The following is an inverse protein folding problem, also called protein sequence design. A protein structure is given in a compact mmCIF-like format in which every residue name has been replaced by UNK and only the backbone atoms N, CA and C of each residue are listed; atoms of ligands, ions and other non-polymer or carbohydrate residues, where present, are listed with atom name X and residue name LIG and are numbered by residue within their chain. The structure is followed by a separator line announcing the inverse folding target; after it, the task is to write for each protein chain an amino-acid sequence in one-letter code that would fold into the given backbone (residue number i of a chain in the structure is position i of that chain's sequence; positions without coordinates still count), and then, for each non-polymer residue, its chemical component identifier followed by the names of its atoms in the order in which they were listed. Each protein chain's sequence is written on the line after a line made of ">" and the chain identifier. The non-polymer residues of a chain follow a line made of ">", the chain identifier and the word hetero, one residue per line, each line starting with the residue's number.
data_IF_041955528145
#
_entry.id   IF_041955528145
#
_cell.length_a   1.000
_cell.length_b   1.000
_cell.length_c   1.000
_cell.angle_alpha   90.00
_cell.angle_beta   90.00
_cell.angle_gamma   90.00
#
_symmetry.space_group_name_H-M   'P 1'
#
loop_
_entity.id
_entity.type
_entity.pdbx_description
1 polymer ?
#
# COMPACT_ATOMS: atom_id res chain seq x y z
N UNK A 1 10.28 -3.22 5.30
CA UNK A 1 11.49 -3.58 4.42
C UNK A 1 11.41 -2.06 3.39
N UNK A 2 12.43 -1.17 3.60
CA UNK A 2 12.51 0.12 2.44
C UNK A 2 13.69 -0.22 1.60
N UNK A 3 14.50 -1.10 2.23
CA UNK A 3 16.11 -0.82 1.63
C UNK A 3 16.61 -2.51 2.04
N UNK A 4 18.20 -2.61 1.22
CA UNK A 4 18.71 -3.39 1.31
C UNK A 4 18.93 -4.00 3.01
N UNK A 5 19.13 -3.60 3.77
CA UNK A 5 19.53 -3.92 5.38
C UNK A 5 18.55 -4.49 5.57
N UNK A 6 17.09 -3.69 5.62
CA UNK A 6 15.87 -4.35 6.41
C UNK A 6 15.57 -5.36 5.67
N UNK A 7 15.51 -5.86 3.74
CA UNK A 7 15.75 -7.04 3.34
C UNK A 7 16.79 -8.38 4.28
N UNK A 8 17.81 -7.71 4.47
CA UNK A 8 18.99 -9.06 4.99
C UNK A 8 18.16 -9.14 6.55
N UNK A 9 17.88 -8.12 7.39
CA UNK A 9 17.42 -8.47 9.26
C UNK A 9 15.96 -9.14 8.79
N UNK A 10 15.21 -8.90 7.41
CA UNK A 10 14.08 -9.66 7.27
C UNK A 10 14.41 -11.03 6.75
N UNK A 11 15.06 -11.82 5.85
CA UNK A 11 15.48 -12.47 5.34
C UNK A 11 16.80 -13.58 6.46
N UNK A 12 17.31 -12.80 7.52
CA UNK A 12 17.88 -14.17 8.40
C UNK A 12 17.03 -14.51 9.46
N UNK A 13 15.72 -13.73 9.77
CA UNK A 13 14.94 -14.14 10.77
C UNK A 13 13.53 -15.17 10.13
N UNK A 14 13.51 -14.87 9.34
CA UNK A 14 12.61 -15.52 8.03
C UNK A 14 13.31 -16.98 7.61
N UNK A 15 14.92 -16.98 7.47
CA UNK A 15 15.43 -18.48 7.14
C UNK A 15 15.46 -19.45 8.24
N UNK A 16 15.04 -18.71 9.49
CA UNK A 16 15.05 -19.70 10.68
C UNK A 16 13.92 -19.70 11.21
N UNK A 17 13.15 -19.04 11.07
CA UNK A 17 11.93 -19.33 11.36
C UNK A 17 10.66 -19.99 10.36
N UNK A 18 10.79 -19.85 9.33
CA UNK A 18 10.02 -20.52 8.21
C UNK A 18 10.19 -21.90 8.61
N UNK A 19 8.66 -22.08 8.64
CA UNK A 19 8.64 -23.52 8.18
C UNK A 19 8.22 -23.78 6.92
N UNK A 20 7.85 -22.68 5.80
CA UNK A 20 7.35 -23.04 4.31
C UNK A 20 7.77 -21.88 3.77
N UNK A 21 8.04 -22.14 2.03
CA UNK A 21 8.59 -21.51 1.33
C UNK A 21 7.61 -20.11 1.85
N UNK A 22 8.95 -18.71 1.48
CA UNK A 22 8.29 -17.43 1.28
C UNK A 22 9.20 -16.30 0.62
N UNK A 23 8.35 -15.30 0.34
CA UNK A 23 9.05 -14.15 -0.87
C UNK A 23 8.49 -13.20 0.32
N UNK A 24 9.20 -12.28 -0.19
CA UNK A 24 9.48 -10.68 0.30
C UNK A 24 8.45 -9.92 -0.26
N UNK A 25 7.85 -8.95 0.25
CA UNK A 25 6.86 -7.52 -0.67
C UNK A 25 8.17 -6.47 0.49
N UNK A 26 8.35 -5.65 -0.20
CA UNK A 26 9.03 -4.06 -0.16
C UNK A 26 7.78 -3.33 0.29
N UNK A 27 8.24 -2.22 1.23
CA UNK A 27 7.00 -0.97 1.80
C UNK A 27 7.57 -0.45 0.21
N UNK A 28 6.39 0.06 -0.60
CA UNK A 28 6.57 1.67 -1.44
C UNK A 28 5.98 2.81 -0.57
N UNK A 29 7.14 3.27 -0.31
CA UNK A 29 6.90 4.57 0.73
C UNK A 29 7.89 5.56 0.03
N UNK A 30 7.83 6.91 0.27
CA UNK A 30 8.57 8.60 -0.36
C UNK A 30 10.04 8.20 -0.77
N UNK A 31 10.86 7.48 0.34
CA UNK A 31 11.97 7.15 1.46
C UNK A 31 12.45 5.64 0.15
N UNK A 32 11.62 4.71 -0.62
CA UNK A 32 11.84 3.35 -0.89
C UNK A 32 11.87 3.50 -2.35
N UNK A 33 11.51 4.36 -2.73
CA UNK A 33 11.38 4.65 -4.61
C UNK A 33 12.51 3.82 -5.25
N UNK A 34 13.51 4.74 -4.82
CA UNK A 34 15.30 4.47 -5.11
C UNK A 34 15.54 3.37 -4.77
N UNK A 35 14.80 2.62 -4.39
CA UNK A 35 15.55 1.73 -3.67
C UNK A 35 15.23 0.24 -4.28
N UNK A 36 13.90 0.33 -4.66
CA UNK A 36 12.82 -0.81 -5.59
C UNK A 36 13.33 -1.55 -6.31
N UNK A 37 14.65 -1.12 -7.35
CA UNK A 37 15.34 -2.13 -8.50
C UNK A 37 16.13 -2.77 -7.73
N UNK A 38 17.13 -2.39 -6.39
CA UNK A 38 17.98 -2.92 -5.66
C UNK A 38 17.48 -4.24 -4.73
N UNK A 39 16.04 -3.45 -4.43
CA UNK A 39 15.17 -4.83 -3.81
C UNK A 39 14.63 -6.06 -4.27
N UNK A 40 14.14 -5.65 -5.67
CA UNK A 40 13.93 -6.62 -6.70
C UNK A 40 15.11 -7.23 -7.24
N UNK A 41 16.18 -7.11 -7.42
CA UNK A 41 17.54 -7.97 -7.44
C UNK A 41 17.59 -8.83 -6.16
N UNK A 42 17.76 -8.45 -5.10
CA UNK A 42 17.76 -8.92 -3.61
C UNK A 42 16.49 -10.41 -3.78
N UNK A 43 15.29 -10.53 -4.34
CA UNK A 43 14.19 -10.85 -4.38
C UNK A 43 13.13 -10.73 -3.73
N UNK A 44 12.67 -9.50 -3.48
CA UNK A 44 11.38 -8.99 -3.85
C UNK A 44 10.34 -8.57 -4.46
N UNK A 45 9.31 -9.08 -4.47
CA UNK A 45 8.44 -9.93 -5.93
C UNK A 45 7.04 -8.78 -5.51
N UNK A 46 7.22 -8.26 -4.80
CA UNK A 46 6.00 -6.73 -4.79
C UNK A 46 6.15 -5.89 -4.04
N UNK A 47 5.71 -4.53 -4.06
CA UNK A 47 5.71 -3.28 -3.13
C UNK A 47 4.16 -3.12 -3.08
N UNK A 48 4.54 -2.93 -1.43
CA UNK A 48 3.28 -2.84 -0.58
C UNK A 48 3.37 -1.03 -0.52
N UNK A 49 2.04 -0.21 -1.30
CA UNK A 49 1.94 0.75 -0.45
C UNK A 49 0.83 1.58 -0.20
N UNK A 50 0.58 2.25 0.73
CA UNK A 50 -0.69 2.63 1.53
C UNK A 50 -1.60 3.99 1.26
N UNK A 51 -2.70 4.17 0.79
CA UNK A 51 -2.85 5.22 -0.27
C UNK A 51 -3.59 6.30 0.95
N UNK A 52 -3.90 5.51 2.60
CA UNK A 52 -4.67 6.45 3.52
C UNK A 52 -3.25 6.47 4.63
N UNK A 53 -3.26 6.90 6.04
CA UNK A 53 -2.25 6.40 6.80
C UNK A 53 -2.57 5.11 7.24
N UNK A 54 -1.35 4.29 7.63
CA UNK A 54 -1.55 3.19 8.32
C UNK A 54 -0.85 3.03 9.77
N UNK A 55 0.33 3.71 9.82
CA UNK A 55 1.05 3.14 10.92
C UNK A 55 2.33 4.44 10.80
N UNK A 56 3.05 5.47 11.84
CA UNK A 56 4.00 6.14 11.43
C UNK A 56 5.40 5.53 11.16
N UNK A 57 5.65 3.94 10.83
CA UNK A 57 6.76 3.14 10.12
C UNK A 57 6.08 2.97 8.67
N UNK A 58 5.51 3.48 8.21
CA UNK A 58 4.50 3.22 7.19
C UNK A 58 4.23 4.71 6.32
N UNK A 59 4.53 5.47 6.03
CA UNK A 59 3.84 6.87 6.37
C UNK A 59 2.76 6.29 4.74
N UNK A 60 1.45 7.47 4.65
CA UNK A 60 0.75 7.31 3.89
C UNK A 60 1.71 7.49 2.57
N UNK A 61 1.59 6.89 0.94
CA UNK A 61 1.93 7.21 -0.15
C UNK A 61 1.13 7.99 -0.70
N UNK A 62 1.86 9.00 -0.92
CA UNK A 62 1.23 10.22 -1.99
C UNK A 62 0.77 9.96 -3.44
N UNK A 63 -0.33 10.41 -4.29
CA UNK A 63 -0.42 10.22 -5.58
C UNK A 63 0.77 10.25 -6.33
N UNK A 64 2.18 11.06 -6.48
CA UNK A 64 3.23 11.60 -6.86
C UNK A 64 3.86 10.41 -7.07
N UNK A 65 4.28 9.85 -5.48
CA UNK A 65 5.30 8.69 -5.15
C UNK A 65 4.42 7.81 -5.06
N UNK A 66 3.58 7.45 -5.60
CA UNK A 66 2.42 6.45 -6.07
C UNK A 66 2.92 6.18 -7.60
N UNK A 67 2.70 7.15 -8.25
CA UNK A 67 2.93 7.26 -10.07
C UNK A 67 4.29 6.92 -10.21
N UNK A 68 5.14 7.54 -9.39
CA UNK A 68 7.06 7.51 -9.35
C UNK A 68 7.01 5.90 -9.10
N UNK A 69 6.29 5.07 -8.15
CA UNK A 69 7.07 4.14 -7.70
C UNK A 69 6.26 2.94 -9.08
N UNK A 70 5.21 3.40 -9.08
CA UNK A 70 4.44 2.57 -10.48
C UNK A 70 5.40 2.25 -11.50
N UNK A 71 5.40 3.58 -12.28
CA UNK A 71 6.65 4.20 -13.22
C UNK A 71 7.94 3.03 -12.90
N UNK A 72 8.82 2.85 -11.72
CA UNK A 72 10.14 2.54 -11.19
C UNK A 72 9.93 0.62 -11.46
N UNK A 73 8.27 0.36 -11.23
CA UNK A 73 7.94 -1.05 -10.64
C UNK A 73 8.13 -1.69 -12.56
N UNK A 74 7.66 -0.76 -13.23
CA UNK A 74 6.91 -1.30 -14.81
C UNK A 74 8.18 -1.41 -15.63
N UNK A 75 9.70 -0.57 -15.34
CA UNK A 75 10.77 -0.81 -15.81
C UNK A 75 11.31 -2.11 -15.36
N UNK A 76 11.51 -2.86 -14.72
CA UNK A 76 10.97 -4.19 -14.23
C UNK A 76 10.16 -5.35 -14.01
N UNK A 77 9.01 -5.36 -14.42
CA UNK A 77 7.70 -5.68 -14.30
C UNK A 77 7.09 -6.14 -12.94
N UNK A 78 7.82 -5.17 -12.01
CA UNK A 78 7.74 -5.07 -10.46
C UNK A 78 5.96 -5.29 -10.59
N UNK A 79 5.65 -5.62 -9.30
CA UNK A 79 4.13 -5.77 -8.75
C UNK A 79 3.86 -4.91 -7.94
N UNK A 80 2.56 -3.77 -7.78
CA UNK A 80 2.25 -2.65 -6.82
C UNK A 80 1.20 -2.93 -6.30
N UNK A 81 1.30 -3.38 -4.85
CA UNK A 81 -0.18 -3.22 -3.81
C UNK A 81 -0.32 -2.32 -3.37
N UNK A 82 -1.46 -2.18 -3.29
CA UNK A 82 -2.04 -0.89 -2.83
C UNK A 82 -3.05 -1.44 -1.69
N UNK A 83 -2.90 -0.75 -0.46
CA UNK A 83 -3.99 -0.64 0.37
C UNK A 83 -4.81 1.06 0.01
N UNK A 84 -6.09 0.66 -0.77
CA UNK A 84 -6.81 1.53 -1.49
C UNK A 84 -7.80 2.16 -0.85
N UNK A 85 -7.82 3.32 0.09
CA UNK A 85 -8.19 3.81 0.30
C UNK A 85 -8.47 5.37 0.60
N UNK A 86 -9.25 6.42 0.49
CA UNK A 86 -9.45 7.88 0.04
C UNK A 86 -8.90 8.53 1.29
N UNK A 87 -7.45 9.05 1.84
CA UNK A 87 -7.54 9.74 3.02
C UNK A 87 -7.37 10.75 3.66
N UNK A 88 -7.67 11.34 2.22
CA UNK A 88 -8.54 12.88 2.57
C UNK A 88 -10.05 12.65 3.29
N UNK A 89 -10.73 11.71 2.98
CA UNK A 89 -11.82 11.60 3.68
C UNK A 89 -12.06 10.55 4.59
N UNK A 90 -11.07 9.65 4.64
CA UNK A 90 -11.21 8.97 6.20
C UNK A 90 -11.27 9.65 7.05
N UNK A 91 -9.79 10.54 7.03
CA UNK A 91 -9.09 10.85 8.34
C UNK A 91 -10.62 12.39 8.46
N UNK A 92 -10.89 12.89 7.58
CA UNK A 92 -12.33 13.83 7.69
C UNK A 92 -13.96 13.06 8.45
N UNK A 93 -14.33 11.89 7.61
CA UNK A 93 -15.04 10.98 8.54
C UNK A 93 -14.52 10.58 10.07
N UNK A 94 -13.36 10.19 10.15
CA UNK A 94 -13.02 9.85 11.91
C UNK A 94 -13.08 10.77 12.58
N UNK A 95 -12.76 12.03 11.80
CA UNK A 95 -12.70 13.16 13.25
C UNK A 95 -14.32 13.81 13.30
N UNK A 96 -14.70 13.59 12.33
CA UNK A 96 -16.55 13.71 12.64
C UNK A 96 -17.29 12.72 13.44
N UNK A 97 -16.81 11.65 13.16
CA UNK A 97 -17.39 10.30 14.50
C UNK A 97 -16.53 10.56 15.76
N UNK A 98 -15.80 10.82 15.69
CA UNK A 98 -14.82 11.47 17.42
C UNK A 98 -15.03 12.50 18.06
N UNK A 99 -15.77 13.35 17.28
CA UNK A 99 -16.29 14.55 17.90
C UNK A 99 -17.83 13.97 18.51
N UNK A 100 -18.49 13.13 18.23
CA UNK A 100 -20.07 12.54 18.41
C UNK A 100 -19.66 12.29 19.59
N UNK A 101 -18.57 11.75 19.90
CA UNK A 101 -18.10 10.99 21.56
C UNK A 101 -18.77 9.36 21.07
N UNK A 102 -19.08 9.09 20.00
CA UNK A 102 -19.47 7.53 20.13
C UNK A 102 -18.47 6.46 20.58
N UNK A 103 -18.47 5.41 20.41
CA UNK A 103 -17.52 4.65 20.89
C UNK A 103 -17.68 3.02 20.12
N UNK A 104 -18.54 3.13 19.44
CA UNK A 104 -19.23 1.90 18.30
C UNK A 104 -18.21 1.58 17.31
N UNK A 105 -18.07 0.52 17.27
CA UNK A 105 -17.33 -0.79 16.60
C UNK A 105 -18.06 0.17 14.55
N UNK A 106 -19.04 0.38 14.70
CA UNK A 106 -20.12 0.59 13.32
C UNK A 106 -19.43 2.19 13.30
N UNK A 107 -19.21 2.56 14.04
CA UNK A 107 -18.22 4.50 13.46
C UNK A 107 -17.85 4.25 12.47
N UNK A 108 -16.04 2.96 12.94
CA UNK A 108 -15.55 2.89 11.56
C UNK A 108 -16.15 2.72 9.88
N UNK A 109 -17.34 2.32 9.96
CA UNK A 109 -17.46 2.00 8.90
C UNK A 109 -18.41 3.56 8.23
N UNK A 110 -18.86 4.44 9.31
CA UNK A 110 -19.88 5.33 9.15
C UNK A 110 -18.65 6.60 8.27
N UNK A 111 -17.59 6.45 9.12
CA UNK A 111 -16.45 7.08 9.07
C UNK A 111 -15.81 6.68 7.37
N UNK A 112 -16.00 5.49 7.15
CA UNK A 112 -15.32 5.11 5.46
C UNK A 112 -16.44 4.61 4.98
N UNK A 113 -17.49 5.18 4.28
CA UNK A 113 -18.25 4.49 3.21
C UNK A 113 -17.53 3.91 2.19
N UNK A 114 -18.29 2.75 1.88
CA UNK A 114 -18.00 1.91 0.42
C UNK A 114 -16.96 2.82 -0.72
N UNK A 115 -17.67 3.84 -0.60
CA UNK A 115 -16.90 4.84 -1.99
C UNK A 115 -15.73 5.32 -1.49
N UNK A 116 -15.00 5.34 -0.73
CA UNK A 116 -13.88 5.74 -0.14
C UNK A 116 -12.94 4.78 -0.78
N UNK A 117 -12.73 3.65 -0.18
CA UNK A 117 -12.48 2.95 -1.05
C UNK A 117 -12.63 2.55 -2.73
N UNK A 118 -13.51 2.66 -3.09
CA UNK A 118 -13.75 2.73 -4.83
C UNK A 118 -13.35 4.25 -4.99
N UNK A 119 -13.49 5.09 -4.79
CA UNK A 119 -12.55 6.50 -5.47
C UNK A 119 -10.87 5.43 -5.32
N UNK A 120 -10.49 5.29 -4.46
CA UNK A 120 -8.78 4.91 -4.54
C UNK A 120 -8.72 4.01 -5.43
N UNK A 121 -9.24 3.19 -5.50
CA UNK A 121 -9.28 1.92 -6.34
C UNK A 121 -9.45 2.73 -7.77
N UNK A 122 -10.30 2.82 -7.90
CA UNK A 122 -10.40 3.56 -9.10
C UNK A 122 -8.98 4.54 -9.75
N UNK A 123 -8.86 5.47 -9.33
CA UNK A 123 -7.25 6.47 -9.10
C UNK A 123 -6.53 5.17 -9.26
N UNK A 124 -5.77 4.28 -8.49
CA UNK A 124 -5.27 3.42 -8.96
C UNK A 124 -4.84 2.75 -9.92
N UNK A 125 -6.27 2.45 -10.65
CA UNK A 125 -5.93 2.00 -11.39
C UNK A 125 -5.69 2.76 -13.07
N UNK A 126 -6.46 3.78 -13.10
CA UNK A 126 -6.23 5.16 -13.78
C UNK A 126 -4.78 4.74 -13.77
N UNK A 127 -3.67 5.47 -12.59
CA UNK A 127 -2.47 5.23 -12.96
C UNK A 127 -1.54 4.24 -12.85
N UNK A 128 -1.71 2.92 -12.85
CA UNK A 128 -1.11 1.77 -13.01
C UNK A 128 -1.71 1.57 -14.91
N UNK A 129 -3.04 2.17 -14.94
CA UNK A 129 -2.60 2.53 -16.91
C UNK A 129 -1.79 2.71 -17.64
N UNK A 130 -1.93 4.15 -17.68
CA UNK A 130 -0.75 5.58 -17.01
C UNK A 130 0.20 4.70 -17.05
N UNK A 131 1.07 4.24 -16.34
CA UNK A 131 2.05 3.85 -16.26
C UNK A 131 2.96 2.45 -16.82
N UNK A 132 1.58 1.55 -16.89
CA UNK A 132 2.21 0.34 -17.63
C UNK A 132 2.58 -0.32 -16.33
N UNK A 133 2.22 -0.05 -15.09
CA UNK A 133 2.79 -0.84 -13.77
C UNK A 133 1.72 -2.02 -13.62
N UNK A 134 2.13 -3.09 -13.04
CA UNK A 134 1.46 -4.68 -12.39
C UNK A 134 0.71 -3.96 -11.26
N UNK A 135 -0.86 -3.79 -11.14
CA UNK A 135 -1.44 -3.21 -10.29
C UNK A 135 -2.06 -4.55 -9.05
N UNK A 136 -2.33 -4.76 -7.93
CA UNK A 136 -2.76 -5.27 -6.85
C UNK A 136 -3.42 -5.07 -5.90
N UNK A 137 -4.87 -5.00 -5.86
CA UNK A 137 -5.77 -4.34 -4.83
C UNK A 137 -5.68 -5.15 -3.54
N UNK A 138 -4.94 -4.69 -2.68
CA UNK A 138 -5.15 -5.58 -1.33
C UNK A 138 -6.26 -5.89 -0.68
N UNK A 139 -6.78 -6.53 -0.64
CA UNK A 139 -7.88 -7.05 0.79
C UNK A 139 -9.20 -5.63 0.53
N UNK A 140 -9.02 -6.49 -0.61
CA UNK A 140 -10.92 -5.63 -1.43
C UNK A 140 -11.33 -5.91 -0.73
N UNK A 141 -12.97 -4.77 -0.16
CA UNK A 141 -14.29 -5.25 0.79
C UNK A 141 -15.01 -4.85 0.06
N UNK A 142 -15.32 -4.23 -1.08
CA UNK A 142 -16.45 -3.85 -2.08
C UNK A 142 -16.38 -4.56 -3.11
N UNK A 143 -17.59 -4.79 -3.67
CA UNK A 143 -18.13 -5.35 -4.87
C UNK A 143 -17.47 -4.52 -5.85
N UNK A 144 -18.18 -3.68 -6.06
CA UNK A 144 -17.72 -2.67 -7.04
C UNK A 144 -16.11 -2.09 -7.48
N UNK A 145 -15.51 -3.02 -6.41
CA UNK A 145 -13.95 -2.80 -6.82
C UNK A 145 -13.59 -3.72 -7.81
N UNK A 146 -14.36 -4.65 -7.95
CA UNK A 146 -14.09 -6.22 -8.37
C UNK A 146 -13.81 -5.86 -9.95
#
# INVERSE_FOLDING_TARGET
>A
MVDKEGFQLKLDVAQKESCVDFAFWGGLTPNCVQNMEELNRLGCVAYKGFMSFANPDYPQVTDGYLVQGMRKAATFNGLIGVHAENAEVADFGSKEMSAIHCKDFAMHDDARPWWVEQEAISRAVLFARETGARLYICHMTIAQGA
#
